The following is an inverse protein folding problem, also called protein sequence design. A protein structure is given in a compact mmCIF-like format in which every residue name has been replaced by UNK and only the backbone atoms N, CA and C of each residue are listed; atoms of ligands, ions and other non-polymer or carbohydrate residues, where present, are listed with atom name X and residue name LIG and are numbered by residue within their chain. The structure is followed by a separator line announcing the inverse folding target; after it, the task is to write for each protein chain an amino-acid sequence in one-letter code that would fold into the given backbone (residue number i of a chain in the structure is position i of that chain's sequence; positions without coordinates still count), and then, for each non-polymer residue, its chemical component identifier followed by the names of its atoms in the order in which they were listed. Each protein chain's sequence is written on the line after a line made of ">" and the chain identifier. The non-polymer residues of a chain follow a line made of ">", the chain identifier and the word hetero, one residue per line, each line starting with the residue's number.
data_IF_212126299891
#
_entry.id   IF_212126299891
#
_cell.length_a   1.000
_cell.length_b   1.000
_cell.length_c   1.000
_cell.angle_alpha   90.00
_cell.angle_beta   90.00
_cell.angle_gamma   90.00
#
_symmetry.space_group_name_H-M   'P 1'
#
loop_
_entity.id
_entity.type
_entity.pdbx_description
1 polymer ?
#
# COMPACT_ATOMS: atom_id res chain seq x y z
N UNK A 1 -40.01 -32.02 7.60
CA UNK A 1 -39.96 -31.06 6.68
C UNK A 1 -39.69 -31.86 5.30
N UNK A 2 -40.68 -30.91 4.06
CA UNK A 2 -40.31 -31.61 3.22
C UNK A 2 -39.12 -30.79 2.16
N UNK A 3 -38.05 -32.03 1.63
CA UNK A 3 -36.74 -30.87 1.28
C UNK A 3 -37.03 -30.52 -0.69
N UNK A 4 -37.23 -29.66 -0.57
CA UNK A 4 -36.64 -28.95 -2.04
C UNK A 4 -35.20 -28.49 -1.57
N UNK A 5 -34.14 -28.90 -1.78
CA UNK A 5 -32.53 -28.78 -2.39
C UNK A 5 -32.05 -27.94 -1.41
N UNK A 6 -32.60 -26.62 -0.89
CA UNK A 6 -31.90 -25.55 -0.02
C UNK A 6 -33.03 -24.45 0.23
N UNK A 7 -34.30 -25.10 0.46
CA UNK A 7 -35.41 -24.33 1.34
C UNK A 7 -35.70 -25.20 2.03
N UNK A 8 -36.32 -24.89 3.38
CA UNK A 8 -37.41 -25.71 4.53
C UNK A 8 -38.56 -24.73 4.66
N UNK A 9 -39.41 -25.71 4.73
CA UNK A 9 -40.83 -25.04 4.92
C UNK A 9 -41.25 -25.07 6.24
N UNK A 10 -41.64 -24.38 7.20
CA UNK A 10 -41.88 -23.75 8.43
C UNK A 10 -43.49 -25.12 7.88
N UNK A 11 -43.61 -25.97 9.11
CA UNK A 11 -44.74 -27.09 8.87
C UNK A 11 -46.13 -25.84 9.38
N UNK A 12 -45.81 -25.00 10.78
CA UNK A 12 -46.89 -24.63 11.62
C UNK A 12 -46.99 -23.22 10.68
N UNK A 13 -46.05 -22.21 10.47
CA UNK A 13 -46.84 -21.24 9.26
C UNK A 13 -46.11 -20.91 7.99
N UNK A 14 -46.04 -22.32 7.50
CA UNK A 14 -46.35 -22.45 5.85
C UNK A 14 -44.86 -21.42 5.23
N UNK A 15 -43.74 -21.00 6.24
CA UNK A 15 -42.66 -19.88 5.50
C UNK A 15 -41.92 -20.62 4.99
N UNK A 16 -41.15 -20.00 3.63
CA UNK A 16 -40.30 -20.56 3.34
C UNK A 16 -38.67 -19.89 4.08
N UNK A 17 -37.82 -20.60 4.42
CA UNK A 17 -36.62 -20.39 5.10
C UNK A 17 -35.68 -20.85 4.09
N UNK A 18 -34.73 -20.37 3.92
CA UNK A 18 -33.61 -20.94 2.79
C UNK A 18 -32.16 -21.03 3.82
N UNK A 19 -31.50 -22.66 4.20
CA UNK A 19 -30.66 -23.33 4.39
C UNK A 19 -29.26 -22.05 4.65
N UNK A 20 -29.41 -21.57 4.53
CA UNK A 20 -28.53 -20.41 4.24
C UNK A 20 -28.67 -18.73 4.97
N UNK A 21 -30.06 -18.67 4.71
CA UNK A 21 -30.76 -17.50 5.64
C UNK A 21 -30.01 -17.15 7.19
N UNK A 22 -29.36 -16.08 7.49
CA UNK A 22 -28.68 -15.16 8.20
C UNK A 22 -27.46 -16.36 8.36
N UNK A 23 -26.85 -16.42 6.92
CA UNK A 23 -25.12 -16.69 7.30
C UNK A 23 -24.72 -15.73 6.45
N UNK A 24 -23.49 -15.54 6.04
CA UNK A 24 -22.80 -14.53 5.01
C UNK A 24 -22.95 -15.55 3.48
N UNK A 25 -23.81 -16.54 3.75
CA UNK A 25 -24.08 -17.38 2.08
C UNK A 25 -25.43 -16.89 1.55
N UNK A 26 -26.42 -15.67 2.49
CA UNK A 26 -27.71 -15.47 2.08
C UNK A 26 -27.59 -15.38 0.83
N UNK A 27 -28.88 -15.36 -0.03
CA UNK A 27 -28.75 -15.42 -1.50
C UNK A 27 -28.23 -15.28 -2.53
N UNK A 28 -27.38 -16.78 -2.06
CA UNK A 28 -26.13 -16.82 -3.28
C UNK A 28 -27.02 -17.79 -4.15
N UNK A 29 -26.73 -17.52 -5.58
CA UNK A 29 -27.31 -18.74 -6.37
C UNK A 29 -26.28 -19.73 -6.70
N UNK A 30 -25.31 -19.29 -7.31
CA UNK A 30 -24.22 -20.28 -7.45
C UNK A 30 -22.60 -19.72 -5.96
N UNK A 31 -22.93 -21.18 -5.12
CA UNK A 31 -22.01 -21.14 -4.08
C UNK A 31 -20.14 -21.34 -4.65
N UNK A 32 -20.37 -22.11 -5.43
CA UNK A 32 -18.78 -22.69 -5.91
C UNK A 32 -18.03 -21.40 -6.05
N UNK A 33 -17.97 -20.40 -6.52
CA UNK A 33 -17.18 -19.02 -6.59
C UNK A 33 -16.43 -18.43 -5.44
N UNK A 34 -17.70 -18.23 -4.37
CA UNK A 34 -17.32 -17.97 -3.09
C UNK A 34 -16.56 -19.39 -2.46
N UNK A 35 -17.34 -20.84 -2.69
CA UNK A 35 -16.02 -21.77 -2.06
C UNK A 35 -14.61 -21.66 -2.66
N UNK A 36 -14.29 -21.36 -3.94
CA UNK A 36 -13.15 -20.59 -4.61
C UNK A 36 -12.50 -20.14 -4.00
N UNK A 37 -13.12 -18.92 -4.25
CA UNK A 37 -12.46 -17.50 -3.38
C UNK A 37 -11.64 -18.21 -1.85
N UNK A 38 -12.75 -18.38 -1.55
CA UNK A 38 -12.45 -18.64 -0.09
C UNK A 38 -10.98 -20.20 -0.19
N UNK A 39 -11.23 -21.02 -0.55
CA UNK A 39 -10.11 -21.83 -0.53
C UNK A 39 -9.07 -21.34 -1.33
N UNK A 40 -8.59 -20.59 -2.17
CA UNK A 40 -7.08 -19.49 -2.36
C UNK A 40 -6.89 -18.94 -1.66
N UNK A 41 -7.66 -18.62 -1.12
CA UNK A 41 -7.26 -17.35 0.28
C UNK A 41 -7.08 -18.11 1.35
N UNK A 42 -7.20 -18.99 1.70
CA UNK A 42 -6.76 -20.39 3.03
C UNK A 42 -5.25 -21.28 2.21
N UNK A 43 -5.33 -21.27 1.15
CA UNK A 43 -3.59 -21.63 0.60
C UNK A 43 -2.38 -20.34 0.61
N UNK A 44 -3.33 -19.15 0.70
CA UNK A 44 -2.40 -18.33 0.82
C UNK A 44 -2.41 -17.80 -0.18
N UNK A 45 -3.30 -17.79 -1.33
CA UNK A 45 -2.96 -17.20 -2.90
C UNK A 45 -4.99 -16.36 -3.01
N UNK A 46 -3.99 -15.04 -2.79
CA UNK A 46 -5.30 -14.05 -3.17
C UNK A 46 -5.54 -13.98 -4.72
N UNK A 47 -6.73 -14.31 -4.88
CA UNK A 47 -7.25 -13.77 -6.49
C UNK A 47 -7.42 -12.40 -6.78
N UNK A 48 -7.47 -11.88 -7.98
CA UNK A 48 -8.31 -10.37 -8.31
C UNK A 48 -9.53 -10.62 -8.93
N UNK A 49 -10.44 -9.67 -9.28
CA UNK A 49 -11.62 -9.70 -9.74
C UNK A 49 -11.32 -10.96 -11.18
N UNK A 50 -10.68 -10.49 -11.70
CA UNK A 50 -10.28 -11.04 -13.26
C UNK A 50 -10.15 -12.65 -13.38
N UNK A 51 -9.06 -12.97 -12.58
CA UNK A 51 -8.36 -14.08 -12.11
C UNK A 51 -10.04 -15.06 -11.95
N UNK A 52 -10.38 -14.56 -10.52
CA UNK A 52 -11.41 -14.99 -10.20
C UNK A 52 -12.96 -15.44 -11.09
N UNK A 53 -13.12 -14.73 -12.00
CA UNK A 53 -14.05 -14.29 -12.60
C UNK A 53 -14.03 -15.52 -14.09
N UNK A 54 -12.72 -15.26 -14.47
CA UNK A 54 -12.10 -17.11 -15.05
C UNK A 54 -12.03 -18.10 -14.74
N UNK A 55 -11.67 -18.37 -13.15
CA UNK A 55 -11.56 -19.57 -12.88
C UNK A 55 -13.28 -20.14 -12.55
N UNK A 56 -13.92 -19.21 -11.62
CA UNK A 56 -15.07 -19.67 -11.35
C UNK A 56 -16.26 -19.69 -12.61
N UNK A 57 -16.05 -18.81 -13.49
CA UNK A 57 -17.16 -18.57 -15.00
C UNK A 57 -17.82 -17.94 -14.39
N UNK A 58 -17.55 -16.73 -13.74
CA UNK A 58 -18.72 -15.23 -13.43
C UNK A 58 -18.54 -14.23 -14.05
N UNK A 59 -19.56 -13.37 -14.18
CA UNK A 59 -18.68 -11.94 -14.36
C UNK A 59 -17.51 -11.65 -13.69
N UNK A 60 -17.06 -10.63 -13.85
CA UNK A 60 -15.63 -9.88 -13.19
C UNK A 60 -16.19 -9.09 -12.06
N UNK A 61 -17.46 -8.24 -12.20
CA UNK A 61 -18.22 -7.30 -11.30
C UNK A 61 -19.18 -8.34 -10.38
N UNK A 62 -19.45 -9.60 -10.32
CA UNK A 62 -19.52 -10.47 -8.98
C UNK A 62 -18.30 -11.34 -8.32
N UNK A 63 -17.48 -11.48 -9.20
CA UNK A 63 -15.49 -11.81 -8.43
C UNK A 63 -15.62 -10.46 -7.74
N UNK A 64 -15.91 -9.32 -8.19
CA UNK A 64 -15.23 -8.35 -6.98
C UNK A 64 -16.21 -8.41 -5.98
N UNK A 65 -17.66 -8.36 -6.06
CA UNK A 65 -18.52 -8.17 -4.92
C UNK A 65 -18.16 -9.55 -4.13
N UNK A 66 -17.84 -10.69 -4.37
CA UNK A 66 -17.62 -11.95 -4.24
C UNK A 66 -16.11 -11.40 -2.70
N UNK A 67 -15.16 -11.41 -3.84
CA UNK A 67 -13.72 -10.76 -2.84
C UNK A 67 -13.78 -9.97 -1.93
N UNK A 68 -15.03 -8.43 -2.36
CA UNK A 68 -15.34 -7.46 -1.15
C UNK A 68 -16.12 -8.11 0.14
N UNK A 69 -16.78 -8.75 -0.44
CA UNK A 69 -17.41 -9.57 0.63
C UNK A 69 -16.53 -10.55 1.71
N UNK A 70 -15.59 -11.03 1.10
CA UNK A 70 -14.69 -11.57 2.16
C UNK A 70 -13.83 -10.43 2.73
N UNK A 71 -13.33 -9.53 2.13
CA UNK A 71 -12.42 -8.47 2.24
C UNK A 71 -13.41 -7.80 4.12
N UNK A 72 -14.78 -7.65 3.41
CA UNK A 72 -15.43 -6.70 4.59
C UNK A 72 -15.25 -7.85 6.05
N UNK A 73 -15.52 -9.32 5.82
CA UNK A 73 -15.20 -10.31 6.70
C UNK A 73 -14.02 -10.25 7.36
N UNK A 74 -13.12 -10.05 6.92
CA UNK A 74 -11.56 -9.99 7.06
C UNK A 74 -11.44 -8.47 7.92
N UNK A 75 -11.89 -7.53 7.61
CA UNK A 75 -11.74 -6.35 7.93
C UNK A 75 -12.04 -6.23 9.62
N UNK A 76 -13.83 -7.17 9.51
CA UNK A 76 -14.51 -7.60 10.99
C UNK A 76 -13.78 -8.17 11.66
N UNK A 77 -13.28 -9.03 11.35
CA UNK A 77 -12.32 -10.19 12.15
C UNK A 77 -10.82 -10.00 12.37
N UNK A 78 -10.18 -8.30 12.35
CA UNK A 78 -8.84 -8.02 12.61
C UNK A 78 -8.81 -7.47 13.71
N UNK A 79 -7.81 -8.23 14.61
CA UNK A 79 -8.10 -7.41 16.06
C UNK A 79 -8.16 -5.47 15.75
N UNK A 80 -8.54 -5.34 16.72
CA UNK A 80 -8.81 -3.92 17.15
C UNK A 80 -7.82 -2.86 17.16
N UNK A 81 -6.61 -3.75 18.37
CA UNK A 81 -5.66 -3.25 18.74
C UNK A 81 -3.93 -3.18 17.77
N UNK A 82 -4.78 -2.82 16.44
CA UNK A 82 -3.50 -2.76 15.49
C UNK A 82 -2.92 -1.27 15.77
N UNK A 83 -1.67 -1.45 15.45
CA UNK A 83 -0.74 -0.27 14.78
C UNK A 83 -2.04 0.77 14.09
N UNK A 84 -1.96 1.96 13.93
CA UNK A 84 -2.96 3.13 12.97
C UNK A 84 -1.54 3.77 12.34
N UNK A 85 -1.79 3.43 11.25
CA UNK A 85 -1.01 4.43 10.21
C UNK A 85 -1.30 5.05 9.29
N UNK A 86 -0.93 6.33 9.01
CA UNK A 86 -1.50 7.14 8.12
C UNK A 86 -1.59 6.37 6.67
N UNK A 87 -2.64 6.67 5.83
CA UNK A 87 -2.76 5.74 4.80
C UNK A 87 -1.61 6.30 3.43
N UNK A 88 -1.10 7.68 3.57
CA UNK A 88 0.04 8.06 3.06
C UNK A 88 1.35 6.84 2.84
N UNK A 89 1.06 6.44 3.56
CA UNK A 89 2.63 5.14 3.59
C UNK A 89 1.95 3.99 2.87
N UNK A 90 1.10 4.09 2.05
CA UNK A 90 0.67 3.19 1.03
C UNK A 90 0.17 3.79 -0.26
N UNK A 91 0.97 5.15 -0.21
CA UNK A 91 0.29 5.82 -1.51
C UNK A 91 0.77 4.99 -2.73
N UNK A 92 2.28 4.56 -2.81
CA UNK A 92 2.71 3.76 -3.73
C UNK A 92 2.01 2.71 -4.59
N UNK A 93 0.84 2.18 -3.46
CA UNK A 93 -0.19 1.29 -4.16
C UNK A 93 -1.37 1.82 -4.81
N UNK A 94 -1.78 3.12 -4.47
CA UNK A 94 -2.80 3.90 -4.86
C UNK A 94 -2.93 4.34 -6.14
N UNK A 95 -3.64 3.73 -6.99
CA UNK A 95 -2.99 4.07 -8.53
C UNK A 95 -4.15 4.38 -9.32
N UNK A 96 -6.12 3.76 -8.24
CA UNK A 96 -6.96 3.80 -8.85
C UNK A 96 -7.91 4.79 -8.27
N UNK A 97 -8.46 6.11 -8.94
CA UNK A 97 -9.76 6.41 -8.75
C UNK A 97 -10.97 6.04 -8.07
N UNK A 98 -11.56 6.65 -7.21
CA UNK A 98 -13.00 6.04 -6.76
C UNK A 98 -13.95 6.91 -7.36
N UNK A 99 -15.01 6.74 -7.31
CA UNK A 99 -16.39 7.65 -7.82
C UNK A 99 -16.35 9.08 -6.47
N UNK A 100 -15.34 9.03 -5.20
CA UNK A 100 -16.03 10.17 -4.86
C UNK A 100 -14.50 10.60 -4.71
N UNK A 101 -13.61 10.67 -5.37
CA UNK A 101 -12.39 11.56 -5.47
C UNK A 101 -12.70 12.47 -5.85
N UNK A 102 -12.37 13.72 -5.60
CA UNK A 102 -12.84 14.98 -6.40
C UNK A 102 -12.09 14.46 -7.84
N UNK A 103 -13.21 15.49 -8.75
CA UNK A 103 -13.09 15.43 -10.41
C UNK A 103 -11.72 16.31 -10.48
N UNK A 104 -10.58 15.94 -11.05
CA UNK A 104 -9.48 16.44 -12.18
C UNK A 104 -7.95 16.41 -10.90
N UNK A 105 -8.44 15.86 -9.44
CA UNK A 105 -7.49 15.20 -8.79
C UNK A 105 -6.64 13.93 -8.98
N UNK A 106 -5.70 13.98 -8.64
CA UNK A 106 -4.51 12.73 -8.74
C UNK A 106 -5.21 12.18 -7.27
N UNK A 107 -5.08 10.62 -7.05
CA UNK A 107 -5.09 10.19 -6.16
C UNK A 107 -4.08 10.47 -5.08
N UNK A 108 -3.07 11.09 -5.50
CA UNK A 108 -1.89 11.69 -4.59
C UNK A 108 -2.15 13.08 -4.18
N UNK A 109 -2.90 13.71 -5.11
CA UNK A 109 -3.17 15.12 -4.82
C UNK A 109 -4.49 14.80 -3.62
N UNK A 110 -5.36 14.22 -3.48
CA UNK A 110 -6.20 14.08 -2.53
C UNK A 110 -5.95 14.14 -1.39
N UNK A 111 -4.70 13.21 -1.43
CA UNK A 111 -4.37 13.05 0.31
C UNK A 111 -3.33 13.85 0.50
N UNK A 112 -3.13 14.85 -0.32
CA UNK A 112 -2.06 16.09 0.11
C UNK A 112 -3.16 17.34 0.48
N UNK A 113 -4.23 17.67 0.01
CA UNK A 113 -5.18 18.48 -0.30
C UNK A 113 -5.86 17.99 1.56
N UNK A 114 -6.27 16.82 1.63
CA UNK A 114 -6.71 16.65 3.01
C UNK A 114 -5.45 17.02 4.55
N UNK A 115 -4.65 17.43 3.82
CA UNK A 115 -3.02 18.34 5.31
C UNK A 115 -3.96 19.26 5.53
N UNK A 116 -4.68 20.30 4.44
CA UNK A 116 -4.40 21.96 4.93
C UNK A 116 -5.66 22.02 5.79
N UNK A 117 -6.44 21.03 5.99
CA UNK A 117 -7.74 20.91 6.73
C UNK A 117 -7.61 20.85 8.58
N UNK A 118 -6.33 19.92 8.89
CA UNK A 118 -6.25 19.44 10.00
C UNK A 118 -5.24 20.62 10.67
N UNK A 119 -5.36 21.40 11.48
CA UNK A 119 -3.85 21.43 12.25
C UNK A 119 -4.14 20.33 13.43
N UNK A 120 -2.90 19.97 13.92
CA UNK A 120 -2.09 18.86 14.18
C UNK A 120 -2.54 18.91 15.56
N UNK A 121 -3.89 18.17 16.22
CA UNK A 121 -3.76 18.19 17.30
C UNK A 121 -2.30 17.43 18.03
N UNK A 122 -2.40 17.38 19.30
CA UNK A 122 -0.83 17.47 20.05
C UNK A 122 -0.29 16.20 19.27
N UNK A 123 0.50 16.17 18.53
CA UNK A 123 2.26 15.48 18.31
C UNK A 123 2.63 14.91 19.75
N UNK A 124 2.82 13.64 20.27
CA UNK A 124 3.64 13.06 21.26
C UNK A 124 4.91 13.85 21.21
N UNK A 125 5.22 14.72 21.91
CA UNK A 125 6.57 15.12 22.31
C UNK A 125 7.30 14.28 22.59
N UNK A 126 8.16 13.28 21.32
CA UNK A 126 9.29 12.78 22.13
C UNK A 126 10.76 13.72 21.79
N UNK A 127 11.19 13.97 22.97
CA UNK A 127 12.56 14.67 23.24
C UNK A 127 13.50 14.22 21.85
N UNK A 128 14.72 15.55 21.48
CA UNK A 128 15.36 15.46 20.87
C UNK A 128 16.76 14.22 20.99
N UNK A 129 16.60 13.68 20.44
CA UNK A 129 18.00 12.66 20.11
C UNK A 129 18.95 13.12 18.60
N UNK A 130 19.78 12.76 18.93
CA UNK A 130 20.40 13.67 17.56
C UNK A 130 20.58 12.91 16.58
N UNK A 131 19.91 13.89 15.38
CA UNK A 131 20.00 12.68 13.94
C UNK A 131 21.12 12.94 12.65
N UNK A 132 22.37 13.08 13.12
CA UNK A 132 23.29 13.62 12.47
C UNK A 132 23.96 12.96 12.16
N UNK A 133 24.09 11.52 13.01
CA UNK A 133 24.93 10.46 12.43
C UNK A 133 24.40 9.49 10.66
N UNK A 134 22.97 9.30 10.68
CA UNK A 134 22.69 8.65 9.84
C UNK A 134 22.99 8.99 8.17
N UNK A 135 22.62 10.51 8.21
CA UNK A 135 22.67 11.55 7.08
C UNK A 135 24.46 11.35 6.22
N UNK A 136 25.37 11.31 7.37
CA UNK A 136 26.67 10.96 7.15
C UNK A 136 27.20 9.92 6.65
N UNK A 137 26.24 8.95 6.93
CA UNK A 137 26.54 7.51 6.81
C UNK A 137 26.16 7.04 5.45
N UNK A 138 24.85 7.51 4.58
CA UNK A 138 24.47 7.26 3.49
C UNK A 138 25.26 8.10 2.10
N UNK A 139 25.30 8.87 2.52
CA UNK A 139 26.45 9.88 1.51
C UNK A 139 27.96 9.32 1.81
N UNK A 140 28.08 8.76 2.81
CA UNK A 140 29.46 8.11 2.41
C UNK A 140 29.41 6.57 1.71
N UNK A 141 28.40 6.50 1.58
CA UNK A 141 27.95 4.74 1.02
C UNK A 141 27.83 4.63 -0.45
N UNK A 142 27.25 5.99 -0.89
CA UNK A 142 26.93 6.70 -2.39
C UNK A 142 28.62 6.99 -2.90
N UNK A 143 29.64 7.91 -1.92
CA UNK A 143 30.83 8.27 -2.61
C UNK A 143 31.60 6.85 -2.95
N UNK A 144 31.57 5.85 -2.22
CA UNK A 144 31.66 4.54 -2.42
C UNK A 144 32.24 4.11 -3.41
N UNK A 145 30.68 4.29 -4.43
CA UNK A 145 30.49 3.44 -5.49
C UNK A 145 31.08 4.24 -6.23
N UNK A 146 31.48 5.71 -6.35
CA UNK A 146 31.68 6.72 -7.60
C UNK A 146 33.31 6.49 -8.36
N UNK A 147 33.23 6.23 -8.91
CA UNK A 147 34.43 6.78 -9.85
C UNK A 147 35.26 7.61 -9.35
N UNK A 148 36.49 7.81 -9.25
CA UNK A 148 37.53 8.50 -8.57
C UNK A 148 37.29 9.70 -9.09
N UNK A 149 37.16 10.16 -10.29
CA UNK A 149 36.78 11.51 -11.26
C UNK A 149 35.98 11.65 -10.92
N UNK A 150 34.37 11.35 -10.68
CA UNK A 150 33.16 11.48 -11.06
C UNK A 150 32.89 12.44 -8.72
N UNK A 151 33.99 12.04 -8.24
CA UNK A 151 34.20 12.14 -6.33
C UNK A 151 34.75 13.35 -6.50
N UNK A 152 35.86 13.61 -7.08
CA UNK A 152 36.65 15.22 -7.62
C UNK A 152 36.06 16.02 -7.81
N UNK A 153 34.94 15.72 -8.89
CA UNK A 153 34.14 16.65 -9.15
C UNK A 153 32.98 17.18 -8.58
N UNK A 154 32.88 16.06 -7.96
CA UNK A 154 30.92 15.97 -7.15
C UNK A 154 31.77 16.90 -5.83
N UNK A 155 32.91 16.92 -5.22
CA UNK A 155 33.69 17.95 -4.27
C UNK A 155 33.79 18.77 -4.63
N UNK A 156 34.56 19.44 -5.72
CA UNK A 156 34.81 20.84 -6.31
C UNK A 156 32.97 21.70 -6.80
N UNK A 157 32.10 20.96 -6.67
CA UNK A 157 30.78 21.44 -7.21
C UNK A 157 30.03 21.87 -5.55
N UNK A 158 30.07 23.02 -5.17
CA UNK A 158 29.27 23.29 -4.12
C UNK A 158 27.67 23.31 -3.90
N UNK A 159 27.05 24.28 -3.38
CA UNK A 159 26.08 24.30 -3.36
C UNK A 159 25.30 26.02 -4.12
N UNK A 160 26.64 26.82 -4.46
CA UNK A 160 26.22 27.54 -5.41
C UNK A 160 26.58 27.07 -6.82
N UNK A 161 25.46 27.60 -7.90
CA UNK A 161 25.44 27.14 -9.28
C UNK A 161 26.98 27.67 -10.00
N UNK A 162 28.06 27.12 -10.68
CA UNK A 162 29.18 26.76 -11.14
C UNK A 162 28.98 26.63 -12.77
N UNK A 163 29.94 27.25 -13.75
CA UNK A 163 29.85 27.07 -14.81
C UNK A 163 30.51 25.91 -15.63
N UNK A 164 30.38 25.27 -16.70
CA UNK A 164 31.24 23.76 -16.90
C UNK A 164 32.38 23.97 -16.80
N UNK A 165 33.03 25.65 -17.46
CA UNK A 165 34.37 26.24 -18.02
C UNK A 165 34.90 26.51 -16.56
N UNK A 166 34.23 27.14 -15.28
CA UNK A 166 35.07 26.99 -14.26
C UNK A 166 35.11 25.74 -13.69
N UNK A 167 34.50 24.61 -13.78
CA UNK A 167 34.88 23.58 -13.36
C UNK A 167 35.80 23.13 -13.52
N UNK A 168 36.19 23.53 -15.18
CA UNK A 168 37.01 22.67 -15.63
C UNK A 168 38.46 23.15 -15.45
N UNK A 169 38.20 24.52 -15.55
CA UNK A 169 39.47 25.77 -14.90
C UNK A 169 39.77 25.73 -13.44
N UNK A 170 38.87 25.06 -12.24
CA UNK A 170 38.81 25.13 -10.87
C UNK A 170 39.78 23.25 -10.85
N UNK A 171 39.42 22.53 -11.69
CA UNK A 171 39.80 21.25 -11.91
C UNK A 171 41.47 21.05 -12.61
N UNK A 172 41.71 21.92 -13.24
CA UNK A 172 42.94 21.18 -14.33
C UNK A 172 42.62 20.66 -15.19
N UNK A 173 40.72 19.91 -15.31
CA UNK A 173 40.65 19.09 -15.96
C UNK A 173 40.61 19.50 -17.76
N UNK A 174 40.26 18.87 -18.49
CA UNK A 174 39.86 19.04 -19.91
C UNK A 174 38.44 19.06 -20.34
N UNK A 175 37.35 19.46 -20.66
CA UNK A 175 35.93 19.57 -21.23
C UNK A 175 35.36 18.11 -21.40
N UNK A 176 36.89 17.36 -21.92
CA UNK A 176 36.38 16.02 -22.61
C UNK A 176 36.05 14.80 -21.24
N UNK A 177 36.57 14.94 -20.23
CA UNK A 177 36.65 14.23 -18.67
C UNK A 177 35.55 14.74 -17.94
N UNK A 178 35.40 16.20 -18.16
CA UNK A 178 34.48 17.16 -16.99
C UNK A 178 32.91 17.06 -17.76
N UNK A 179 32.50 16.99 -18.90
CA UNK A 179 30.99 17.01 -19.52
C UNK A 179 30.26 15.53 -19.27
N UNK A 180 31.28 14.25 -19.48
CA UNK A 180 30.98 12.89 -19.47
C UNK A 180 30.37 12.67 -17.71
N UNK A 181 31.36 13.03 -17.36
CA UNK A 181 31.01 12.99 -15.33
C UNK A 181 30.17 13.88 -14.48
N UNK A 182 29.95 15.10 -15.54
CA UNK A 182 28.30 16.02 -14.72
C UNK A 182 26.98 15.16 -15.54
N UNK A 183 27.32 14.60 -16.93
CA UNK A 183 26.23 13.80 -17.07
C UNK A 183 25.99 12.45 -16.30
N UNK A 184 26.76 11.78 -16.01
CA UNK A 184 26.61 10.70 -15.22
C UNK A 184 26.20 11.08 -13.80
N UNK A 185 26.72 12.20 -12.79
CA UNK A 185 26.08 13.01 -11.67
C UNK A 185 25.01 13.58 -11.81
N UNK A 186 24.63 14.15 -12.94
CA UNK A 186 23.48 14.37 -12.96
C UNK A 186 22.57 12.92 -13.53
N UNK A 187 22.64 11.98 -14.05
CA UNK A 187 21.52 10.65 -14.35
C UNK A 187 21.77 10.25 -12.46
N UNK A 188 22.57 9.77 -11.97
CA UNK A 188 22.63 9.41 -10.83
C UNK A 188 21.90 10.78 -9.28
N UNK A 189 21.73 11.74 -9.96
CA UNK A 189 20.30 12.73 -9.46
C UNK A 189 21.77 13.50 -8.38
N UNK A 190 22.89 13.55 -8.03
CA UNK A 190 23.54 14.09 -7.10
C UNK A 190 23.78 15.76 -7.76
N UNK A 191 23.95 16.10 -8.75
CA UNK A 191 23.71 17.49 -9.47
C UNK A 191 22.19 18.05 -10.17
N UNK A 192 22.20 19.32 -10.18
CA UNK A 192 21.39 19.72 -11.22
C UNK A 192 21.75 20.36 -11.71
N UNK A 193 21.50 20.35 -13.60
CA UNK A 193 21.92 21.21 -14.31
C UNK A 193 21.14 22.30 -13.99
N UNK A 194 21.37 23.78 -14.25
CA UNK A 194 20.51 24.99 -14.09
C UNK A 194 21.13 25.67 -15.13
N UNK A 195 19.84 26.44 -15.53
CA UNK A 195 20.03 27.76 -17.29
C UNK A 195 21.17 28.20 -16.81
N UNK A 196 21.69 28.30 -18.12
CA UNK A 196 23.09 28.73 -18.68
C UNK A 196 24.18 27.71 -18.24
N UNK A 197 23.99 26.71 -18.95
CA UNK A 197 25.23 25.56 -18.63
C UNK A 197 26.03 25.66 -16.95
N UNK A 198 25.20 25.71 -16.07
CA UNK A 198 25.26 25.98 -14.78
C UNK A 198 25.28 24.62 -14.21
N UNK A 199 26.11 23.93 -13.07
CA UNK A 199 25.80 22.85 -12.04
C UNK A 199 25.72 23.66 -11.02
N UNK A 200 24.94 22.82 -9.99
CA UNK A 200 25.04 22.93 -8.76
C UNK A 200 25.06 21.42 -8.10
N UNK A 201 25.81 21.24 -6.78
CA UNK A 201 25.15 20.35 -5.77
C UNK A 201 23.95 20.06 -5.83
N UNK A 202 22.77 19.20 -5.58
CA UNK A 202 21.56 18.95 -5.06
C UNK A 202 22.09 18.24 -3.55
N UNK A 203 21.54 19.22 -2.86
CA UNK A 203 20.90 19.30 -1.66
C UNK A 203 20.81 17.92 -1.40
N UNK A 204 20.80 16.84 -0.95
CA UNK A 204 19.52 16.00 -0.24
C UNK A 204 18.73 16.60 0.91
N UNK A 205 18.26 17.73 0.18
CA UNK A 205 16.78 18.18 0.90
C UNK A 205 15.87 17.83 0.24
N UNK A 206 14.87 16.99 0.72
CA UNK A 206 13.95 15.87 -0.19
C UNK A 206 13.40 16.70 -0.95
N UNK A 207 13.65 16.55 -2.37
CA UNK A 207 13.33 17.08 -3.20
C UNK A 207 11.95 16.78 -3.91
N UNK A 208 11.06 17.56 -3.45
CA UNK A 208 9.73 18.74 -3.64
C UNK A 208 9.20 17.83 -4.86
N UNK A 209 9.13 16.34 -4.77
CA UNK A 209 8.34 15.86 -5.88
C UNK A 209 8.33 13.88 -5.58
N UNK A 210 9.10 13.97 -4.52
CA UNK A 210 9.03 12.24 -3.78
C UNK A 210 8.68 12.58 -1.82
N UNK A 211 7.49 12.18 -1.22
CA UNK A 211 7.29 12.88 0.04
C UNK A 211 8.35 11.87 0.53
N UNK A 212 8.80 12.67 1.74
CA UNK A 212 10.27 12.20 2.03
C UNK A 212 9.42 10.83 3.18
N UNK A 213 9.54 9.90 2.81
CA UNK A 213 8.52 8.56 3.65
C UNK A 213 9.80 8.15 4.49
N UNK A 214 11.00 7.92 4.13
CA UNK A 214 11.81 7.90 5.54
C UNK A 214 11.65 8.28 7.48
N UNK A 215 11.33 9.97 6.77
CA UNK A 215 10.80 10.13 8.41
C UNK A 215 9.53 10.03 8.97
N UNK A 216 8.86 9.17 7.78
CA UNK A 216 7.58 8.65 8.58
C UNK A 216 7.69 7.19 8.93
N UNK A 217 8.75 6.70 8.31
CA UNK A 217 8.99 5.38 8.71
C UNK A 217 9.72 5.31 10.40
N UNK A 218 10.20 6.11 10.34
CA UNK A 218 11.24 6.09 11.41
C UNK A 218 10.36 6.13 13.24
N UNK A 219 9.77 6.38 13.23
CA UNK A 219 8.32 6.51 14.08
C UNK A 219 7.33 5.18 14.09
N UNK A 220 7.60 4.14 13.08
CA UNK A 220 7.19 2.94 13.12
C UNK A 220 7.18 1.88 13.97
N UNK A 221 6.28 1.09 14.20
CA UNK A 221 7.31 -0.29 14.71
C UNK A 221 7.63 -1.05 13.62
N UNK A 222 8.62 -2.08 13.81
CA UNK A 222 9.23 -2.88 12.79
C UNK A 222 8.52 -3.55 12.19
N UNK A 223 7.26 -4.19 12.71
CA UNK A 223 6.24 -4.58 12.60
C UNK A 223 5.21 -3.92 11.75
N UNK A 224 5.28 -2.72 11.53
CA UNK A 224 4.32 -2.13 10.61
C UNK A 224 4.60 -1.32 9.33
N UNK A 225 6.21 -0.77 9.42
CA UNK A 225 7.06 -0.94 8.37
C UNK A 225 6.94 -1.89 7.23
N UNK A 226 7.27 -3.37 7.89
CA UNK A 226 7.02 -4.58 6.92
C UNK A 226 5.72 -5.04 6.83
N UNK A 227 4.95 -4.73 7.08
CA UNK A 227 3.02 -4.47 6.72
C UNK A 227 3.13 -3.32 5.45
N UNK A 228 3.78 -2.57 6.01
CA UNK A 228 3.09 -1.17 4.73
C UNK A 228 3.75 -1.71 3.30
N UNK A 229 5.14 -2.24 3.46
CA UNK A 229 5.85 -3.11 2.64
C UNK A 229 5.15 -3.83 1.66
N UNK A 230 4.55 -5.02 2.56
CA UNK A 230 3.87 -6.28 2.07
C UNK A 230 2.77 -6.20 1.40
N UNK A 231 1.89 -4.65 2.05
CA UNK A 231 0.94 -4.35 2.02
C UNK A 231 0.54 -3.72 0.01
N UNK A 232 2.23 -2.73 0.19
CA UNK A 232 2.29 -1.72 -0.98
C UNK A 232 2.42 -3.43 -2.47
N UNK A 233 3.31 -4.12 -2.02
CA UNK A 233 3.64 -5.50 -3.00
C UNK A 233 2.60 -5.87 -3.37
N UNK A 234 1.73 -6.45 -2.41
CA UNK A 234 0.56 -7.68 -1.94
C UNK A 234 -0.39 -6.25 -3.37
N UNK A 235 -1.12 -5.12 -3.25
CA UNK A 235 -1.62 -4.57 -3.82
C UNK A 235 -1.06 -4.03 -5.32
N UNK A 236 0.45 -4.29 -5.37
CA UNK A 236 0.84 -3.83 -6.82
C UNK A 236 0.75 -4.99 -7.73
N UNK A 237 1.00 -6.47 -7.04
CA UNK A 237 1.02 -7.95 -7.43
C UNK A 237 0.49 -8.43 -8.00
N UNK A 238 -1.10 -8.64 -7.07
CA UNK A 238 -2.12 -9.15 -6.87
C UNK A 238 -3.19 -8.13 -7.90
N UNK A 239 -3.60 -6.89 -7.50
CA UNK A 239 -4.34 -5.76 -8.00
C UNK A 239 -4.16 -5.27 -8.62
N UNK A 240 -3.03 -4.98 -8.92
CA UNK A 240 -2.23 -3.89 -10.13
C UNK A 240 -2.89 -2.06 -9.86
N UNK A 241 -2.72 -2.23 -8.50
CA UNK A 241 -2.75 -0.88 -7.61
C UNK A 241 -4.18 -1.14 -7.27
N UNK A 242 -4.23 -0.09 -6.13
CA UNK A 242 -5.92 -0.19 -5.31
C UNK A 242 -6.54 1.39 -5.67
N UNK A 243 -7.57 1.68 -4.76
CA UNK A 243 -7.83 2.94 -4.65
C UNK A 243 -7.68 2.68 -2.72
N UNK A 244 -7.73 4.88 -2.39
CA UNK A 244 -8.03 5.13 -1.27
C UNK A 244 -9.46 4.31 -0.59
N UNK A 245 -10.57 4.33 -0.75
CA UNK A 245 -11.71 4.17 -0.59
C UNK A 245 -11.76 2.83 0.34
N UNK A 246 -10.78 1.50 -0.76
CA UNK A 246 -11.06 0.33 -0.49
C UNK A 246 -9.61 -0.42 0.58
N UNK A 247 -8.59 0.82 0.45
CA UNK A 247 -7.44 0.30 1.41
C UNK A 247 -7.19 -0.89 2.55
N UNK A 248 -8.24 -0.19 3.87
CA UNK A 248 -8.39 -1.04 4.53
C UNK A 248 -8.44 -2.86 4.49
N UNK A 249 -9.63 -2.62 3.27
CA UNK A 249 -9.60 -3.84 2.91
C UNK A 249 -8.78 -4.76 2.33
N UNK A 250 -7.82 -4.01 2.12
CA UNK A 250 -6.77 -4.73 1.26
C UNK A 250 -5.56 -5.47 2.21
N UNK A 251 -5.65 -4.36 3.12
CA UNK A 251 -4.58 -4.42 4.81
C UNK A 251 -5.30 -5.54 5.26
N UNK A 252 -6.66 -5.83 5.04
CA UNK A 252 -7.31 -6.90 5.90
C UNK A 252 -7.43 -8.00 5.25
N UNK A 253 -7.46 -8.06 4.17
CA UNK A 253 -7.12 -9.25 3.21
C UNK A 253 -6.32 -10.33 2.86
N UNK A 254 -4.81 -9.47 3.05
CA UNK A 254 -3.61 -9.36 3.25
C UNK A 254 -3.07 -10.39 4.45
N UNK A 255 -3.60 -9.72 5.39
CA UNK A 255 -3.59 -10.16 6.92
C UNK A 255 -4.26 -11.59 7.23
N UNK A 256 -5.75 -11.52 6.38
CA UNK A 256 -6.45 -13.04 6.33
C UNK A 256 -5.47 -14.05 5.60
N UNK A 257 -5.13 -14.00 4.25
CA UNK A 257 -3.77 -14.51 3.63
C UNK A 257 -2.60 -15.18 4.56
N UNK A 258 -2.49 -14.36 4.74
CA UNK A 258 -1.02 -14.69 5.91
C UNK A 258 -1.88 -15.53 7.45
N UNK A 259 -2.47 -15.35 7.77
CA UNK A 259 -3.28 -16.41 8.89
C UNK A 259 -4.01 -17.60 8.35
N UNK A 260 -4.66 -17.43 6.89
CA UNK A 260 -5.26 -18.37 7.18
C UNK A 260 -3.88 -19.45 6.37
N UNK A 261 -2.65 -19.36 6.14
CA UNK A 261 -2.01 -20.48 5.72
C UNK A 261 -1.38 -20.53 7.61
N UNK A 262 -1.55 -19.90 8.10
CA UNK A 262 -0.61 -20.54 9.79
C UNK A 262 -1.89 -21.43 10.35
N UNK A 263 -3.05 -20.89 9.76
CA UNK A 263 -4.77 -21.24 10.60
C UNK A 263 -5.08 -22.62 10.24
N UNK A 264 -4.75 -22.91 9.30
CA UNK A 264 -4.92 -24.55 8.37
C UNK A 264 -6.41 -24.56 7.44
N UNK A 265 -6.81 -25.28 6.97
CA UNK A 265 -8.18 -25.57 6.44
C UNK A 265 -9.42 -25.13 6.80
N UNK A 266 -10.24 -24.45 6.26
CA UNK A 266 -11.67 -23.80 6.83
C UNK A 266 -11.65 -22.59 8.01
N UNK A 267 -10.05 -22.22 8.14
CA UNK A 267 -10.03 -20.91 9.27
C UNK A 267 -11.02 -20.14 8.74
N UNK A 268 -10.64 -19.42 7.39
CA UNK A 268 -11.86 -18.19 6.66
C UNK A 268 -13.49 -18.78 6.29
N UNK A 269 -13.81 -20.04 6.02
CA UNK A 269 -14.81 -20.51 6.29
C UNK A 269 -15.57 -20.52 7.49
N UNK A 270 -14.89 -21.12 8.28
CA UNK A 270 -15.38 -20.55 10.28
C UNK A 270 -15.11 -19.09 10.54
N UNK A 271 -14.32 -17.93 9.81
CA UNK A 271 -15.09 -16.51 9.98
C UNK A 271 -16.14 -16.22 9.34
N UNK A 272 -16.21 -16.64 8.06
CA UNK A 272 -18.03 -16.27 7.21
C UNK A 272 -19.08 -17.26 8.09
N UNK A 273 -18.81 -17.86 8.88
CA UNK A 273 -20.06 -18.53 9.54
C UNK A 273 -20.85 -17.39 10.94
N UNK A 274 -19.57 -16.71 11.32
CA UNK A 274 -19.50 -15.81 12.11
C UNK A 274 -20.27 -14.71 11.85
N UNK A 275 -20.13 -14.15 10.82
CA UNK A 275 -20.79 -12.78 10.09
C UNK A 275 -22.15 -13.42 9.50
N UNK A 276 -22.69 -11.83 9.60
CA UNK A 276 -23.94 -11.85 8.71
C UNK A 276 -23.65 -11.60 7.46
N UNK A 277 -24.76 -12.15 6.48
CA UNK A 277 -24.55 -11.49 4.87
C UNK A 277 -24.73 -9.93 4.85
N UNK A 278 -23.24 -9.13 3.80
CA UNK A 278 -22.93 -8.09 3.46
C UNK A 278 -23.54 -8.21 2.09
N UNK A 279 -24.92 -7.25 2.74
CA UNK A 279 -25.60 -6.47 1.13
C UNK A 279 -24.00 -6.03 0.26
N UNK A 280 -24.32 -5.70 -0.98
CA UNK A 280 -23.95 -4.59 -1.85
C UNK A 280 -23.66 -3.39 -1.29
N UNK A 281 -24.79 -2.63 -0.79
CA UNK A 281 -24.46 -1.55 -0.17
C UNK A 281 -23.74 -1.29 0.80
N UNK A 282 -23.46 -2.48 1.46
CA UNK A 282 -22.11 -2.49 2.56
C UNK A 282 -21.41 -2.15 1.93
N UNK A 283 -20.95 -2.58 0.81
CA UNK A 283 -19.46 -2.50 -0.25
C UNK A 283 -19.54 -0.97 -0.73
N UNK A 284 -20.19 -0.63 -0.89
CA UNK A 284 -20.81 0.68 -1.92
C UNK A 284 -20.72 1.78 -0.73
N UNK A 285 -20.88 2.01 0.71
CA UNK A 285 -20.88 2.70 1.34
C UNK A 285 -19.48 2.36 2.56
N UNK A 286 -18.67 1.26 2.42
CA UNK A 286 -17.29 1.43 3.10
C UNK A 286 -16.43 2.36 2.45
N UNK A 287 -16.02 2.82 3.25
CA UNK A 287 -14.80 4.19 2.75
C UNK A 287 -13.76 4.09 4.12
N UNK A 288 -12.24 3.73 3.76
CA UNK A 288 -10.98 4.02 4.35
C UNK A 288 -11.28 5.24 4.63
N UNK A 289 -10.80 5.53 6.68
CA UNK A 289 -10.71 6.96 6.78
C UNK A 289 -9.04 7.43 6.22
N UNK A 290 -8.68 8.59 7.03
CA UNK A 290 -7.55 8.36 7.14
C UNK A 290 -6.54 7.79 7.78
N UNK A 291 -6.55 6.82 8.53
CA UNK A 291 -5.34 5.75 8.97
C UNK A 291 -6.25 4.26 8.81
N UNK A 292 -5.26 3.59 8.34
CA UNK A 292 -4.82 2.20 8.35
C UNK A 292 -4.86 1.50 9.36
N UNK A 293 -5.77 0.41 10.02
CA UNK A 293 -5.07 -0.23 11.19
C UNK A 293 -4.41 -1.59 10.59
N UNK A 294 -3.15 -1.85 11.09
CA UNK A 294 -2.15 -1.95 10.46
C UNK A 294 -2.23 -3.31 11.60
N UNK A 295 -2.92 -4.72 11.39
CA UNK A 295 -3.03 -5.58 12.32
C UNK A 295 -0.87 -6.14 12.97
N UNK A 296 -0.99 -6.43 13.88
CA UNK A 296 0.67 -7.70 14.65
C UNK A 296 -0.04 -8.76 13.91
N UNK A 297 1.23 -9.21 13.61
CA UNK A 297 1.51 -10.75 13.47
C UNK A 297 1.58 -11.24 14.87
N UNK A 298 1.07 -12.27 14.50
CA UNK A 298 1.94 -13.16 15.69
C UNK A 298 3.67 -13.59 15.23
N UNK A 299 4.24 -13.24 15.76
CA UNK A 299 5.54 -13.60 16.17
C UNK A 299 5.47 -15.52 15.93
N UNK A 300 5.90 -15.89 14.76
CA UNK A 300 5.33 -17.64 14.83
C UNK A 300 6.54 -18.00 15.91
N UNK A 301 5.78 -18.51 17.18
CA UNK A 301 6.57 -19.05 18.35
C UNK A 301 7.64 -19.98 17.46
N UNK A 302 8.98 -19.61 17.31
CA UNK A 302 10.43 -20.77 16.82
C UNK A 302 10.02 -22.05 17.84
#
# INVERSE_FOLDING_TARGET
>A
MKEEGRCLKCRDCNSKTWITSSTFFRGIRKPLPYLAAIYFLEYGIALNSVELSTLANVTQSTAWEIIKKISLIANASMPAQGERVSVRHIIKAIYKRSRKTPRDCSPAQELEQETEEDKPGPAITISMLECDDVRLLEQKSIQRKLAEQDRVILEAIGQSPLHADEICSNLKLGPSRVLPSLTILELDGLIESVAGNRYRRKLLNPVSDEPNYLSLSLSLSQNAGTMIGATIEFARSVYRGISKKYSQLYVALLWMVQEGEKQGWQSILARCRKFDHFDKSSITKFVTGKYLVMPHFRDSAA
#
